data_IF_419728686498
#
_entry.id   IF_419728686498
#
_cell.length_a   1.000
_cell.length_b   1.000
_cell.length_c   1.000
_cell.angle_alpha   90.00
_cell.angle_beta   90.00
_cell.angle_gamma   90.00
#
_symmetry.space_group_name_H-M   'P 1'
#
loop_
_entity.id
_entity.type
_entity.pdbx_description
1 polymer ?
#
# COMPACT_ATOMS: atom_id res chain seq x y z
N UNK A 1 -16.33 -23.27 -42.67
CA UNK A 1 -15.64 -23.61 -42.09
C UNK A 1 -15.54 -22.16 -41.59
N UNK A 2 -15.05 -20.81 -42.19
CA UNK A 2 -14.74 -19.61 -41.74
C UNK A 2 -15.95 -18.76 -41.03
N UNK A 3 -17.56 -19.12 -41.24
CA UNK A 3 -18.59 -18.33 -40.59
C UNK A 3 -18.10 -19.25 -39.30
N UNK A 4 -18.04 -20.31 -39.07
CA UNK A 4 -17.99 -20.98 -37.41
C UNK A 4 -17.33 -20.84 -36.68
N UNK A 5 -15.82 -20.63 -37.18
CA UNK A 5 -14.68 -20.05 -36.92
C UNK A 5 -15.13 -18.64 -36.05
N UNK A 6 -15.77 -17.53 -36.80
CA UNK A 6 -15.74 -16.09 -36.49
C UNK A 6 -17.18 -16.67 -35.49
N UNK A 7 -18.30 -17.19 -35.48
CA UNK A 7 -19.11 -17.52 -34.39
C UNK A 7 -18.80 -18.08 -32.90
N UNK A 8 -17.33 -19.21 -33.24
CA UNK A 8 -17.11 -19.59 -31.90
C UNK A 8 -16.12 -18.29 -30.99
N UNK A 9 -15.36 -17.29 -31.95
CA UNK A 9 -14.33 -16.22 -31.27
C UNK A 9 -15.24 -15.25 -31.06
N UNK A 10 -16.69 -14.83 -31.22
CA UNK A 10 -17.81 -13.90 -31.15
C UNK A 10 -17.99 -15.08 -29.57
N UNK A 11 -18.34 -16.13 -29.57
CA UNK A 11 -18.78 -16.51 -28.05
C UNK A 11 -18.13 -16.32 -26.96
N UNK A 12 -16.44 -16.71 -27.18
CA UNK A 12 -15.25 -16.77 -26.31
C UNK A 12 -15.38 -15.35 -25.96
N UNK A 13 -15.55 -14.28 -26.98
CA UNK A 13 -15.44 -12.86 -26.55
C UNK A 13 -16.53 -12.14 -25.58
N UNK A 14 -17.56 -12.82 -25.34
CA UNK A 14 -18.86 -12.84 -25.16
C UNK A 14 -18.42 -13.11 -23.38
N UNK A 15 -18.09 -14.50 -23.50
CA UNK A 15 -17.94 -14.92 -22.16
C UNK A 15 -16.87 -14.08 -21.48
N UNK A 16 -15.80 -13.78 -22.36
CA UNK A 16 -14.68 -13.51 -21.20
C UNK A 16 -15.09 -12.02 -21.07
N UNK A 17 -15.75 -11.09 -22.15
CA UNK A 17 -16.38 -9.52 -21.67
C UNK A 17 -17.40 -10.24 -20.54
N UNK A 18 -18.23 -11.10 -20.50
CA UNK A 18 -18.89 -10.95 -19.15
C UNK A 18 -18.25 -11.43 -17.95
N UNK A 19 -17.23 -12.21 -17.98
CA UNK A 19 -16.08 -12.49 -17.02
C UNK A 19 -15.61 -11.36 -16.03
N UNK A 20 -15.09 -10.42 -17.07
CA UNK A 20 -13.98 -9.11 -16.78
C UNK A 20 -15.37 -8.05 -16.28
N UNK A 21 -16.67 -8.40 -16.53
CA UNK A 21 -17.71 -7.84 -16.09
C UNK A 21 -18.17 -7.90 -14.22
N UNK A 22 -18.13 -9.26 -14.60
CA UNK A 22 -18.51 -9.80 -13.34
C UNK A 22 -16.94 -9.54 -11.79
N UNK A 23 -15.54 -9.75 -12.95
CA UNK A 23 -14.81 -8.96 -11.51
C UNK A 23 -14.32 -7.88 -11.17
N UNK A 24 -14.78 -6.64 -12.29
CA UNK A 24 -15.05 -5.54 -11.71
C UNK A 24 -16.07 -5.08 -11.00
N UNK A 25 -17.19 -5.99 -10.96
CA UNK A 25 -18.68 -5.47 -9.90
C UNK A 25 -18.18 -5.84 -8.41
N UNK A 26 -17.41 -7.29 -8.62
CA UNK A 26 -17.15 -8.03 -7.65
C UNK A 26 -15.76 -7.00 -6.29
N UNK A 27 -14.85 -6.25 -7.21
CA UNK A 27 -13.96 -5.94 -7.01
C UNK A 27 -14.23 -4.40 -6.23
N UNK A 28 -15.56 -3.81 -7.45
CA UNK A 28 -16.00 -2.28 -7.10
C UNK A 28 -16.77 -2.43 -4.98
N UNK A 29 -17.69 -3.42 -5.23
CA UNK A 29 -18.55 -3.86 -4.11
C UNK A 29 -17.61 -4.47 -2.72
N UNK A 30 -16.60 -4.58 -2.96
CA UNK A 30 -15.16 -4.89 -2.26
C UNK A 30 -14.23 -3.93 -1.14
N UNK A 31 -14.00 -3.22 -2.48
CA UNK A 31 -14.01 -1.62 -2.13
C UNK A 31 -14.88 -1.04 -1.63
N UNK A 32 -15.88 -0.68 -2.20
CA UNK A 32 -16.92 -0.16 -1.47
C UNK A 32 -17.37 -0.50 -0.08
N UNK A 33 -17.24 -1.59 0.33
CA UNK A 33 -17.44 -2.58 1.88
C UNK A 33 -16.42 -1.95 2.51
N UNK A 34 -14.98 -2.13 2.39
CA UNK A 34 -13.77 -1.72 2.54
C UNK A 34 -13.92 -0.15 3.09
N UNK A 35 -14.07 0.87 1.92
CA UNK A 35 -14.10 2.21 2.26
C UNK A 35 -15.31 2.57 3.80
N UNK A 36 -16.62 1.65 3.06
CA UNK A 36 -17.46 1.91 4.37
C UNK A 36 -17.25 1.32 5.93
N UNK A 37 -16.56 0.34 5.78
CA UNK A 37 -15.45 -0.15 7.06
C UNK A 37 -14.29 0.86 7.48
N UNK A 38 -13.74 1.54 6.38
CA UNK A 38 -12.56 2.24 6.86
C UNK A 38 -13.51 3.44 7.92
N UNK A 39 -14.73 4.13 7.00
CA UNK A 39 -15.06 5.30 7.71
C UNK A 39 -15.65 5.14 9.07
N UNK A 40 -16.45 4.08 9.42
CA UNK A 40 -17.23 3.48 10.54
C UNK A 40 -16.16 3.51 11.69
N UNK A 41 -15.86 1.94 11.52
CA UNK A 41 -14.74 1.12 12.24
C UNK A 41 -13.36 0.83 11.32
N UNK A 42 -12.24 1.74 11.46
CA UNK A 42 -10.90 0.90 11.00
C UNK A 42 -9.91 -0.19 11.65
N UNK A 43 -10.53 -0.18 13.09
CA UNK A 43 -9.83 -1.07 13.55
C UNK A 43 -10.36 -2.56 13.39
N UNK A 44 -11.66 -2.74 12.63
CA UNK A 44 -12.40 -3.57 12.42
C UNK A 44 -11.44 -4.06 10.86
N UNK A 45 -11.38 -2.85 9.99
CA UNK A 45 -10.58 -2.78 8.75
C UNK A 45 -8.95 -3.43 8.71
N UNK A 46 -8.63 -2.88 9.65
CA UNK A 46 -7.20 -3.56 9.71
C UNK A 46 -7.22 -5.20 10.17
N UNK A 47 -7.70 -5.29 11.43
CA UNK A 47 -8.04 -6.87 11.75
C UNK A 47 -8.26 -7.73 10.54
N UNK A 48 -8.87 -7.13 9.59
CA UNK A 48 -9.79 -8.18 8.63
C UNK A 48 -8.38 -7.98 7.95
N UNK A 49 -7.87 -7.19 7.42
CA UNK A 49 -6.75 -7.33 6.80
C UNK A 49 -5.46 -7.93 7.05
N UNK A 50 -5.22 -7.78 8.28
CA UNK A 50 -4.10 -8.76 9.32
C UNK A 50 -4.34 -10.38 9.35
N UNK A 51 -5.72 -10.57 8.95
CA UNK A 51 -6.47 -11.52 8.79
C UNK A 51 -5.30 -12.95 7.91
N UNK A 52 -4.59 -13.86 8.54
CA UNK A 52 -3.55 -14.25 7.24
C UNK A 52 -4.32 -14.79 6.37
N UNK A 53 -3.61 -14.45 5.30
CA UNK A 53 -4.12 -15.05 3.94
C UNK A 53 -3.33 -16.15 4.70
N UNK A 54 -4.22 -17.57 4.91
CA UNK A 54 -3.16 -18.65 5.31
C UNK A 54 -1.99 -18.86 5.48
N UNK A 55 -1.29 -18.45 6.97
CA UNK A 55 0.25 -18.08 6.95
C UNK A 55 0.41 -19.81 6.14
N UNK A 56 1.25 -19.11 5.03
CA UNK A 56 1.62 -20.03 4.34
C UNK A 56 3.19 -20.93 5.55
N UNK A 57 2.73 -22.38 5.60
CA UNK A 57 2.98 -22.65 6.26
C UNK A 57 4.87 -23.23 5.57
N UNK A 58 5.44 -22.22 4.61
CA UNK A 58 6.65 -22.57 4.81
C UNK A 58 7.63 -22.57 5.31
N UNK A 59 8.70 -23.20 5.37
CA UNK A 59 9.97 -23.38 5.75
C UNK A 59 10.03 -22.13 6.25
N UNK A 60 10.90 -21.79 8.02
CA UNK A 60 11.16 -20.26 8.28
C UNK A 60 12.01 -19.76 7.27
N UNK A 61 12.09 -18.76 6.91
CA UNK A 61 12.92 -18.49 5.96
C UNK A 61 14.92 -18.61 6.76
N UNK A 62 15.78 -18.66 6.54
CA UNK A 62 16.82 -18.64 6.87
C UNK A 62 17.24 -17.37 7.36
N UNK A 63 18.06 -17.34 8.20
CA UNK A 63 18.41 -15.64 9.07
C UNK A 63 19.04 -15.15 7.79
N UNK A 64 20.51 -16.10 7.20
CA UNK A 64 21.68 -16.04 6.33
C UNK A 64 20.91 -15.21 5.12
N UNK A 65 19.66 -15.92 4.54
CA UNK A 65 18.82 -15.71 3.26
C UNK A 65 18.73 -14.33 3.49
N UNK A 66 17.94 -14.32 4.43
CA UNK A 66 17.04 -13.00 4.62
C UNK A 66 18.33 -11.79 4.20
N UNK A 67 19.01 -12.05 5.37
CA UNK A 67 20.29 -10.80 5.59
C UNK A 67 20.75 -10.23 3.93
N UNK A 68 21.02 -11.32 3.16
CA UNK A 68 21.35 -11.50 1.97
C UNK A 68 20.81 -10.59 1.19
N UNK A 69 19.61 -10.91 1.03
CA UNK A 69 18.29 -9.84 0.36
C UNK A 69 18.50 -8.96 0.61
N UNK A 70 18.37 -8.01 2.01
CA UNK A 70 18.14 -7.06 2.72
C UNK A 70 19.62 -6.41 1.83
N UNK A 71 20.86 -7.17 2.03
CA UNK A 71 22.05 -6.25 2.04
C UNK A 71 22.10 -6.13 0.51
N UNK A 72 21.55 -6.67 -0.44
CA UNK A 72 21.95 -6.80 -1.84
C UNK A 72 20.78 -5.62 -2.14
N UNK A 73 19.56 -5.42 -1.31
CA UNK A 73 18.28 -4.22 -2.04
C UNK A 73 19.16 -2.78 -1.58
N UNK A 74 20.09 -2.70 -0.55
CA UNK A 74 20.24 -1.40 0.45
C UNK A 74 21.88 -1.48 0.15
N UNK A 75 22.93 -2.10 -0.31
CA UNK A 75 24.48 -2.06 -0.27
C UNK A 75 25.39 -2.16 -1.78
N UNK A 76 24.13 -2.53 -2.43
CA UNK A 76 24.44 -2.39 -3.96
C UNK A 76 23.80 -1.51 -4.98
N UNK A 77 24.51 -0.10 -4.91
CA UNK A 77 24.27 1.21 -5.49
C UNK A 77 23.96 1.11 -7.20
N UNK A 78 22.44 0.65 -7.17
CA UNK A 78 22.08 0.35 -8.65
C UNK A 78 21.40 1.75 -8.90
N UNK A 79 22.50 2.07 -10.36
CA UNK A 79 21.59 3.13 -10.88
C UNK A 79 20.33 2.98 -11.72
N UNK A 80 19.63 3.53 -10.93
CA UNK A 80 18.19 3.17 -11.35
C UNK A 80 17.89 4.40 -12.63
N UNK A 81 17.66 4.12 -13.92
CA UNK A 81 17.06 5.05 -14.94
C UNK A 81 15.98 5.64 -14.59
N UNK A 82 15.55 6.53 -13.74
CA UNK A 82 14.55 7.23 -14.11
C UNK A 82 14.11 7.20 -15.16
N UNK A 83 12.29 6.98 -15.21
CA UNK A 83 11.44 6.52 -16.39
C UNK A 83 11.10 8.21 -16.19
N UNK A 84 11.11 8.55 -17.30
CA UNK A 84 10.52 9.67 -18.35
C UNK A 84 9.32 10.43 -17.44
N UNK A 85 8.36 9.41 -16.81
CA UNK A 85 7.55 10.24 -15.89
C UNK A 85 8.36 11.22 -14.16
N UNK A 86 9.62 11.02 -14.41
CA UNK A 86 9.92 12.25 -13.35
C UNK A 86 10.00 13.52 -14.35
N UNK A 87 10.28 13.75 -15.48
CA UNK A 87 9.78 15.14 -16.45
C UNK A 87 8.69 15.49 -16.23
N UNK A 88 7.45 14.43 -16.40
CA UNK A 88 6.68 14.92 -16.61
C UNK A 88 6.10 15.59 -15.53
N UNK A 89 6.22 14.93 -14.63
CA UNK A 89 6.06 15.84 -13.12
C UNK A 89 6.81 16.90 -12.38
N UNK A 90 7.94 16.81 -12.94
CA UNK A 90 8.61 18.44 -12.94
C UNK A 90 8.34 19.33 -13.64
N UNK A 91 7.77 18.30 -14.94
CA UNK A 91 6.61 19.72 -15.53
C UNK A 91 5.51 19.92 -14.96
N UNK A 92 4.59 19.26 -14.65
CA UNK A 92 3.33 19.68 -13.64
C UNK A 92 3.49 21.10 -12.54
N UNK A 93 4.89 20.59 -11.71
CA UNK A 93 5.18 20.95 -10.51
C UNK A 93 5.98 22.37 -11.17
N UNK A 94 6.28 22.87 -12.14
CA UNK A 94 6.84 23.95 -12.50
C UNK A 94 6.11 25.28 -12.26
N UNK A 95 4.78 24.59 -12.62
CA UNK A 95 4.00 25.60 -12.25
C UNK A 95 3.90 26.16 -9.98
N UNK A 96 3.84 25.08 -9.59
CA UNK A 96 4.22 25.29 -8.37
C UNK A 96 4.94 25.99 -7.34
N UNK A 97 4.48 27.01 -6.59
CA UNK A 97 5.44 27.59 -5.57
C UNK A 97 6.04 26.54 -4.96
N UNK A 98 7.17 26.86 -4.44
CA UNK A 98 8.41 26.30 -4.24
C UNK A 98 7.82 26.34 -2.69
N UNK A 99 7.69 25.25 -1.88
CA UNK A 99 7.67 25.61 -0.19
C UNK A 99 8.65 26.23 0.30
N UNK A 100 8.44 27.34 1.40
CA UNK A 100 9.56 28.14 2.13
C UNK A 100 10.54 26.99 2.94
N UNK A 101 11.56 27.48 3.17
CA UNK A 101 12.53 26.05 3.98
C UNK A 101 11.56 26.33 5.06
N UNK A 102 11.62 25.23 5.92
CA UNK A 102 10.60 24.97 7.45
C UNK A 102 12.01 24.54 8.31
N UNK A 103 12.55 25.65 9.01
CA UNK A 103 13.17 25.40 10.38
C UNK A 103 12.11 24.93 11.49
N UNK A 104 12.44 23.66 11.61
CA UNK A 104 12.10 23.05 12.47
C UNK A 104 12.82 23.25 14.11
N UNK A 105 12.16 24.09 15.21
CA UNK A 105 13.28 24.88 15.94
C UNK A 105 12.51 23.61 16.82
N UNK A 106 13.68 23.84 18.54
CA UNK A 106 13.02 22.63 19.56
C UNK A 106 12.01 23.01 20.45
N UNK A 107 11.44 24.30 20.07
CA UNK A 107 9.74 24.76 20.75
C UNK A 107 8.90 23.94 19.81
N UNK A 108 9.37 23.69 18.54
CA UNK A 108 8.03 23.22 17.80
C UNK A 108 8.34 22.36 18.16
N UNK A 109 8.95 21.12 18.15
CA UNK A 109 9.10 19.82 18.57
C UNK A 109 8.27 19.75 19.84
N UNK A 110 9.10 20.65 21.05
CA UNK A 110 8.22 20.56 22.53
C UNK A 110 6.41 20.67 22.53
N UNK A 111 5.96 21.55 21.45
CA UNK A 111 4.38 21.87 21.49
C UNK A 111 3.60 20.53 20.34
N UNK A 112 4.46 20.02 19.36
CA UNK A 112 4.18 19.08 18.95
C UNK A 112 4.01 17.98 19.51
N UNK A 113 5.04 17.73 20.68
CA UNK A 113 5.14 16.30 21.75
C UNK A 113 3.71 16.95 22.53
N UNK A 114 3.39 18.09 23.23
CA UNK A 114 2.48 18.30 24.19
C UNK A 114 0.96 18.05 23.60
N UNK A 115 1.07 18.30 22.35
CA UNK A 115 -0.43 18.06 21.32
C UNK A 115 -0.32 16.68 20.51
N UNK A 116 0.71 16.09 20.95
CA UNK A 116 0.41 14.67 20.76
C UNK A 116 -0.39 13.81 21.47
N UNK A 117 -1.39 13.38 21.32
CA UNK A 117 -2.03 12.33 21.98
C UNK A 117 -0.97 11.28 22.62
N UNK A 118 -1.61 11.54 24.26
CA UNK A 118 -0.39 9.96 24.78
C UNK A 118 0.01 9.10 24.32
N UNK A 119 0.58 8.52 23.36
CA UNK A 119 0.90 7.10 22.74
C UNK A 119 1.23 6.43 23.51
N UNK A 120 -0.15 5.80 24.36
CA UNK A 120 0.10 4.78 25.42
C UNK A 120 0.69 3.56 24.45
N UNK A 121 1.91 3.55 24.44
CA UNK A 121 2.82 2.67 23.89
C UNK A 121 2.84 1.40 25.66
N UNK A 122 1.96 0.64 25.26
CA UNK A 122 2.02 -0.37 25.78
C UNK A 122 3.57 -1.36 26.02
N UNK A 123 3.99 -1.32 27.31
CA UNK A 123 4.80 -2.01 26.94
C UNK A 123 4.79 -3.60 27.14
N UNK A 124 5.18 -4.55 26.86
CA UNK A 124 4.74 -6.00 26.84
C UNK A 124 4.10 -6.41 28.19
N UNK A 125 4.51 -5.46 29.48
CA UNK A 125 3.77 -5.63 30.93
C UNK A 125 3.49 -5.31 31.16
N UNK A 126 2.49 -4.43 30.61
CA UNK A 126 0.88 -3.30 30.53
C UNK A 126 1.30 -2.54 31.79
N UNK A 127 2.11 -1.87 31.72
CA UNK A 127 2.26 -0.70 32.88
C UNK A 127 2.60 0.54 31.88
N UNK A 128 1.73 1.64 32.28
CA UNK A 128 1.51 3.42 31.48
C UNK A 128 2.58 3.72 32.23
N UNK A 129 3.97 4.47 31.34
CA UNK A 129 5.13 5.08 31.96
C UNK A 129 4.56 6.61 31.64
N UNK A 130 4.43 7.36 32.49
CA UNK A 130 3.60 8.61 32.81
C UNK A 130 5.28 9.24 33.19
N UNK A 131 5.47 10.08 31.75
CA UNK A 131 6.34 11.11 31.92
C UNK A 131 6.29 12.39 32.20
#
# INVERSE_FOLDING_TARGET
MQKLTEHIDDLKQRIAASGKWIRRYTERLTRFNQNRLFQSDQKRLYESLERPMASGTGPALNQADTVTFWRGLWSEPVNHSEGSWTEIVASQCASITPMDPVIITSDDVAEAVRRAPNWKIRDSTGCIITG
#
